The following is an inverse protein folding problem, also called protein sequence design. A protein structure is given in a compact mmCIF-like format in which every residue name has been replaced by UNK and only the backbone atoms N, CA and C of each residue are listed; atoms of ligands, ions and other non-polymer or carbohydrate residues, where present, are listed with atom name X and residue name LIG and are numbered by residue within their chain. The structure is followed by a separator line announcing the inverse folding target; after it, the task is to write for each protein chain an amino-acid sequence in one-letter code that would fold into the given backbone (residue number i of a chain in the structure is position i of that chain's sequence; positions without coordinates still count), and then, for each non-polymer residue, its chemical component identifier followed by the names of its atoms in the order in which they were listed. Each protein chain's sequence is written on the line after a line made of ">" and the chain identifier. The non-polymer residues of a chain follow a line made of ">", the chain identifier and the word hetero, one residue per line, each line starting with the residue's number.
data_IF_808002185061
#
_entry.id   IF_808002185061
#
_cell.length_a   1.000
_cell.length_b   1.000
_cell.length_c   1.000
_cell.angle_alpha   90.00
_cell.angle_beta   90.00
_cell.angle_gamma   90.00
#
_symmetry.space_group_name_H-M   'P 1'
#
loop_
_entity.id
_entity.type
_entity.pdbx_description
1 polymer ?
#
# COMPACT_ATOMS: atom_id res chain seq x y z
N UNK A 1 6.26 -11.39 19.17
CA UNK A 1 6.62 -12.15 20.29
C UNK A 1 7.26 -13.90 20.19
N UNK A 2 6.20 -14.76 19.20
CA UNK A 2 7.27 -15.87 19.14
C UNK A 2 8.36 -16.16 18.28
N UNK A 3 8.60 -15.42 17.36
CA UNK A 3 9.71 -15.16 16.21
C UNK A 3 11.03 -14.48 17.12
N UNK A 4 10.61 -13.40 18.01
CA UNK A 4 11.76 -12.93 18.74
C UNK A 4 12.48 -14.41 19.84
N UNK A 5 11.76 -14.94 20.66
CA UNK A 5 12.46 -15.91 21.36
C UNK A 5 12.74 -17.12 20.77
N UNK A 6 12.30 -17.19 19.44
CA UNK A 6 12.74 -18.32 18.63
C UNK A 6 14.07 -18.22 18.41
N UNK A 7 14.58 -16.86 18.04
CA UNK A 7 16.05 -16.18 17.49
C UNK A 7 16.95 -16.00 18.61
N UNK A 8 16.00 -16.03 20.13
CA UNK A 8 17.13 -15.87 21.15
C UNK A 8 17.27 -17.05 21.36
N UNK A 9 16.29 -18.25 21.61
CA UNK A 9 16.61 -19.95 21.56
C UNK A 9 18.27 -19.78 20.71
N UNK A 10 17.92 -19.37 19.23
CA UNK A 10 19.17 -19.82 18.59
C UNK A 10 20.19 -19.47 18.79
N UNK A 11 20.20 -18.09 19.48
CA UNK A 11 21.15 -17.44 19.92
C UNK A 11 22.00 -18.05 21.30
N UNK A 12 20.95 -18.62 22.43
CA UNK A 12 21.50 -19.19 23.29
C UNK A 12 22.47 -20.19 22.99
N UNK A 13 22.46 -21.05 22.00
CA UNK A 13 23.00 -22.16 21.59
C UNK A 13 24.32 -21.57 20.76
N UNK A 14 24.84 -20.48 20.17
CA UNK A 14 25.26 -19.82 19.60
C UNK A 14 25.47 -19.86 18.08
N UNK A 15 24.15 -20.11 17.61
CA UNK A 15 23.47 -19.90 16.22
C UNK A 15 22.98 -18.84 15.82
N UNK A 16 24.18 -17.82 15.50
CA UNK A 16 24.27 -16.47 15.28
C UNK A 16 24.32 -16.15 13.99
N UNK A 17 24.52 -17.26 13.02
CA UNK A 17 24.91 -16.67 11.62
C UNK A 17 23.91 -16.79 10.55
N UNK A 18 23.54 -16.03 9.89
CA UNK A 18 22.78 -15.64 8.81
C UNK A 18 21.78 -16.91 8.05
N UNK A 19 22.92 -17.54 7.70
CA UNK A 19 22.59 -18.79 7.28
C UNK A 19 21.80 -20.24 8.28
N UNK A 20 22.42 -19.99 9.45
CA UNK A 20 22.13 -21.02 10.95
C UNK A 20 20.52 -20.51 11.16
N UNK A 21 20.68 -19.08 11.16
CA UNK A 21 18.75 -18.44 11.07
C UNK A 21 18.07 -18.99 10.20
N UNK A 22 18.10 -18.49 9.22
CA UNK A 22 17.32 -19.22 7.81
C UNK A 22 17.08 -20.21 7.90
N UNK A 23 17.77 -21.26 7.80
CA UNK A 23 17.89 -22.90 7.92
C UNK A 23 17.35 -22.96 9.20
N UNK A 24 16.71 -22.68 10.47
CA UNK A 24 16.22 -22.51 11.46
C UNK A 24 14.94 -22.29 11.25
N UNK A 25 14.61 -21.22 10.65
CA UNK A 25 13.29 -20.74 10.45
C UNK A 25 12.45 -21.51 9.17
N UNK A 26 13.19 -21.61 8.23
CA UNK A 26 12.79 -21.84 6.77
C UNK A 26 12.31 -23.75 7.27
N UNK A 27 13.22 -24.47 7.82
CA UNK A 27 12.69 -26.37 7.80
C UNK A 27 13.40 -26.45 9.11
N UNK A 28 12.86 -25.98 10.19
CA UNK A 28 12.97 -26.47 11.67
C UNK A 28 12.91 -27.64 12.27
N UNK A 29 12.22 -28.33 11.47
CA UNK A 29 11.63 -29.73 11.86
C UNK A 29 12.87 -30.91 11.51
N UNK A 30 14.03 -30.00 10.72
CA UNK A 30 14.97 -30.89 9.91
C UNK A 30 16.25 -30.05 10.90
N UNK A 31 16.57 -28.92 10.99
CA UNK A 31 17.80 -28.33 11.41
C UNK A 31 17.92 -28.51 13.28
N UNK A 32 16.87 -28.31 13.56
CA UNK A 32 16.94 -28.56 15.13
C UNK A 32 17.24 -29.87 15.67
N UNK A 33 16.72 -31.17 14.87
CA UNK A 33 16.95 -32.11 15.16
C UNK A 33 18.59 -32.87 15.09
N UNK A 34 18.88 -32.11 13.64
CA UNK A 34 20.18 -32.24 13.29
C UNK A 34 20.95 -31.68 14.10
N UNK A 35 21.17 -30.20 14.46
CA UNK A 35 21.70 -30.01 15.67
C UNK A 35 21.63 -30.49 17.11
N UNK A 36 20.43 -30.88 17.63
CA UNK A 36 20.49 -31.64 19.00
C UNK A 36 20.66 -33.03 18.89
N UNK A 37 21.22 -33.12 18.09
CA UNK A 37 22.03 -34.55 18.06
C UNK A 37 23.92 -34.10 18.06
N UNK A 38 24.40 -33.33 17.61
CA UNK A 38 25.58 -32.30 17.09
C UNK A 38 25.85 -32.06 18.88
N UNK A 39 27.51 -32.86 19.63
CA UNK A 39 27.73 -33.16 20.74
C UNK A 39 28.83 -31.23 20.31
N UNK A 40 28.60 -30.57 19.89
CA UNK A 40 29.46 -29.57 19.52
C UNK A 40 28.66 -28.48 20.06
N UNK A 41 26.99 -28.57 19.63
CA UNK A 41 26.50 -27.76 20.07
C UNK A 41 25.75 -27.72 21.40
N UNK A 42 26.59 -26.85 22.52
CA UNK A 42 25.99 -26.47 23.70
C UNK A 42 25.00 -25.56 24.35
N UNK A 43 24.58 -25.06 24.81
CA UNK A 43 23.69 -23.90 25.65
C UNK A 43 24.94 -23.40 26.14
N UNK A 44 25.23 -21.70 25.54
CA UNK A 44 26.02 -20.97 25.94
C UNK A 44 25.75 -19.91 27.28
N UNK A 45 24.47 -20.14 27.44
CA UNK A 45 23.36 -18.92 28.56
C UNK A 45 22.54 -18.43 27.68
N UNK A 46 21.28 -17.54 28.88
CA UNK A 46 20.73 -16.56 28.00
C UNK A 46 21.24 -15.30 27.35
N UNK A 47 20.64 -15.56 26.27
CA UNK A 47 20.89 -14.20 24.81
C UNK A 47 20.59 -12.75 25.20
N UNK A 48 19.93 -12.88 26.06
CA UNK A 48 19.41 -11.74 26.13
C UNK A 48 20.21 -10.92 27.35
N UNK A 49 21.49 -11.85 28.35
CA UNK A 49 21.96 -10.91 29.39
C UNK A 49 23.06 -10.35 29.20
N UNK A 50 23.51 -9.10 29.59
CA UNK A 50 24.72 -8.40 28.92
C UNK A 50 25.67 -9.47 29.43
N UNK A 51 25.89 -10.32 29.90
CA UNK A 51 27.01 -11.12 30.37
C UNK A 51 27.53 -11.72 29.26
N UNK A 52 26.52 -12.59 28.32
CA UNK A 52 26.28 -13.09 27.59
C UNK A 52 26.93 -12.29 26.31
N UNK A 53 26.17 -10.98 26.16
CA UNK A 53 27.04 -10.46 25.19
C UNK A 53 28.60 -9.94 25.29
N UNK A 54 28.74 -9.75 26.42
CA UNK A 54 30.35 -9.64 26.66
C UNK A 54 31.05 -10.66 26.20
N UNK A 55 30.72 -12.06 26.86
CA UNK A 55 31.40 -13.58 26.20
C UNK A 55 31.43 -13.89 24.85
N UNK A 56 30.16 -13.45 24.73
CA UNK A 56 29.91 -14.08 23.08
C UNK A 56 29.81 -12.66 22.16
N UNK A 57 30.52 -11.53 21.86
CA UNK A 57 30.43 -10.59 21.16
C UNK A 57 29.99 -10.49 19.53
N UNK A 58 28.85 -10.74 19.39
CA UNK A 58 28.36 -11.06 17.45
C UNK A 58 28.32 -9.61 16.94
N UNK A 59 29.61 -9.51 15.95
CA UNK A 59 30.08 -8.30 15.50
C UNK A 59 29.01 -8.82 13.76
N UNK A 60 28.45 -8.18 13.57
CA UNK A 60 27.42 -8.11 11.98
C UNK A 60 28.35 -8.00 11.14
N UNK A 61 28.85 -8.67 9.50
CA UNK A 61 29.10 -8.02 8.96
C UNK A 61 28.43 -6.44 8.23
N UNK A 62 29.09 -5.94 7.63
CA UNK A 62 28.84 -4.69 6.69
C UNK A 62 28.04 -4.86 6.19
N UNK A 63 28.14 -5.30 4.72
CA UNK A 63 26.83 -6.40 4.05
C UNK A 63 25.65 -6.71 4.71
N UNK A 64 25.93 -7.78 6.02
CA UNK A 64 24.47 -7.79 6.74
C UNK A 64 23.67 -6.57 7.76
N UNK A 65 24.82 -5.80 7.77
CA UNK A 65 23.80 -4.63 8.45
C UNK A 65 22.93 -3.56 7.32
N UNK A 66 23.47 -3.73 6.56
CA UNK A 66 22.71 -3.11 5.44
C UNK A 66 21.59 -3.80 4.52
N UNK A 67 21.96 -4.94 4.53
CA UNK A 67 20.64 -5.89 4.34
C UNK A 67 19.52 -5.95 5.45
N UNK A 68 19.97 -5.62 6.39
CA UNK A 68 19.04 -5.55 7.87
C UNK A 68 18.27 -4.41 7.74
N UNK A 69 18.62 -3.27 7.15
CA UNK A 69 18.51 -2.09 7.55
C UNK A 69 17.77 -2.13 5.88
N UNK A 70 18.21 -2.14 5.07
CA UNK A 70 17.26 -2.10 3.64
C UNK A 70 15.81 -2.82 3.91
N UNK A 71 16.09 -4.30 4.35
CA UNK A 71 14.85 -5.02 4.68
C UNK A 71 13.81 -4.00 6.03
N UNK A 72 14.09 -3.84 6.87
CA UNK A 72 13.54 -2.87 7.59
C UNK A 72 12.94 -1.63 7.09
N UNK A 73 13.50 -1.04 6.44
CA UNK A 73 12.77 -0.10 5.61
C UNK A 73 11.98 -0.28 4.70
N UNK A 74 12.20 -1.31 3.84
CA UNK A 74 11.54 -1.30 2.70
C UNK A 74 10.20 -2.13 3.44
N UNK A 75 10.11 -3.20 4.60
CA UNK A 75 8.73 -3.70 5.18
C UNK A 75 8.16 -2.51 5.98
N UNK A 76 9.18 -1.57 7.11
CA UNK A 76 8.29 -0.43 7.31
C UNK A 76 7.49 0.71 6.40
N UNK A 77 8.26 1.11 5.47
CA UNK A 77 7.53 1.67 4.22
C UNK A 77 6.55 1.13 3.59
N UNK A 78 6.53 0.32 3.15
CA UNK A 78 5.71 -0.84 3.08
C UNK A 78 4.02 -0.78 3.55
N UNK A 79 4.37 -1.08 5.37
CA UNK A 79 3.32 -1.18 5.89
C UNK A 79 2.80 0.79 6.06
N UNK A 80 3.48 1.03 6.18
CA UNK A 80 3.27 3.10 6.63
C UNK A 80 2.07 3.42 4.95
N UNK A 81 2.87 2.88 3.94
CA UNK A 81 1.81 3.28 2.47
C UNK A 81 0.77 2.50 2.80
N UNK A 82 0.71 1.09 2.85
CA UNK A 82 -0.18 0.48 3.38
C UNK A 82 -1.32 0.52 4.22
N UNK A 83 -0.99 0.75 5.39
CA UNK A 83 -2.22 1.00 6.03
C UNK A 83 -2.71 2.69 6.58
N UNK A 84 -1.47 3.70 6.58
CA UNK A 84 -1.39 4.49 7.07
C UNK A 84 -1.68 6.08 6.19
N UNK A 85 -0.75 6.35 5.31
CA UNK A 85 -0.86 7.46 4.43
C UNK A 85 -0.01 7.14 2.90
N UNK A 86 -0.70 7.37 1.82
CA UNK A 86 0.07 7.25 0.40
C UNK A 86 0.61 8.62 -0.10
N UNK A 87 1.24 8.52 -1.06
CA UNK A 87 2.04 9.61 -1.73
C UNK A 87 1.24 9.33 -3.20
N UNK A 88 0.55 10.16 -4.01
CA UNK A 88 0.26 10.64 -4.99
C UNK A 88 0.81 12.06 -5.60
N UNK A 89 0.73 11.57 -7.22
CA UNK A 89 1.06 12.95 -8.00
C UNK A 89 -0.62 13.32 -9.01
N UNK A 90 -1.25 13.94 -9.62
CA UNK A 90 -2.09 14.48 -10.09
C UNK A 90 -1.65 14.33 -11.64
N UNK A 91 -1.96 13.43 -11.92
CA UNK A 91 -1.63 13.22 -13.64
C UNK A 91 -2.88 14.01 -14.75
N UNK A 92 -3.80 14.81 -14.25
CA UNK A 92 -4.76 15.38 -15.32
C UNK A 92 -5.74 15.81 -14.48
N UNK A 93 -6.25 16.61 -15.19
CA UNK A 93 -6.82 18.33 -14.97
C UNK A 93 -8.68 17.88 -14.13
N UNK A 94 -8.73 16.79 -13.97
CA UNK A 94 -9.92 16.55 -13.54
C UNK A 94 -10.81 17.03 -12.50
N UNK A 95 -9.98 17.54 -11.63
CA UNK A 95 -9.88 17.98 -10.28
C UNK A 95 -9.58 19.49 -10.41
N UNK A 96 -9.51 19.99 -11.39
CA UNK A 96 -8.99 21.03 -11.63
C UNK A 96 -9.22 22.44 -10.81
N UNK A 97 -9.00 23.60 -10.65
CA UNK A 97 -9.10 25.13 -9.63
C UNK A 97 -8.93 24.44 -8.22
N UNK A 98 -9.19 22.74 -7.78
CA UNK A 98 -8.81 22.49 -6.58
C UNK A 98 -7.39 21.64 -6.06
N UNK A 99 -7.44 20.62 -7.50
CA UNK A 99 -5.99 19.86 -7.65
C UNK A 99 -5.28 20.30 -8.78
N UNK A 100 -4.69 20.57 -9.21
CA UNK A 100 -3.71 20.98 -10.31
C UNK A 100 -2.82 19.94 -10.66
N UNK A 101 -2.52 19.67 -12.10
CA UNK A 101 -1.64 18.75 -12.63
C UNK A 101 -0.05 18.81 -12.32
N UNK A 102 0.42 18.06 -11.86
CA UNK A 102 1.87 18.15 -11.21
C UNK A 102 2.00 18.25 -9.83
N UNK A 103 0.42 18.41 -9.09
CA UNK A 103 0.49 18.80 -7.67
C UNK A 103 0.63 16.97 -6.85
N UNK A 104 1.56 17.49 -5.67
CA UNK A 104 1.90 16.27 -5.04
C UNK A 104 1.01 16.38 -3.92
N UNK A 105 -0.07 15.20 -3.11
CA UNK A 105 -0.90 14.93 -1.94
C UNK A 105 -0.75 13.55 -1.66
N UNK A 106 -0.87 13.73 0.08
CA UNK A 106 -0.65 12.69 0.68
C UNK A 106 -2.44 12.13 0.98
N UNK A 107 -2.61 11.11 0.93
CA UNK A 107 -3.77 10.54 0.99
C UNK A 107 -3.59 9.46 2.21
N UNK A 108 -4.51 10.08 2.97
CA UNK A 108 -4.58 9.59 4.58
C UNK A 108 -5.95 8.09 4.75
N UNK A 109 -5.61 7.14 4.76
CA UNK A 109 -6.27 5.66 4.49
C UNK A 109 -6.77 5.46 5.96
N UNK A 110 -6.75 6.21 6.87
CA UNK A 110 -6.90 6.19 8.46
C UNK A 110 -8.33 6.86 8.24
N UNK A 111 -8.79 8.03 7.55
CA UNK A 111 -9.88 8.48 7.80
C UNK A 111 -11.48 7.41 7.19
N UNK A 112 -10.92 6.70 6.11
CA UNK A 112 -12.09 5.90 5.85
C UNK A 112 -12.00 4.36 6.07
N UNK A 113 -11.18 4.43 6.84
CA UNK A 113 -10.08 2.90 7.59
C UNK A 113 -9.15 2.07 6.32
N UNK A 114 -8.50 1.85 7.00
CA UNK A 114 -7.61 0.78 5.94
C UNK A 114 -7.62 -0.14 5.52
N UNK A 115 -7.50 -0.76 4.34
CA UNK A 115 -8.00 -1.79 3.64
C UNK A 115 -7.15 -3.12 4.22
N UNK A 116 -7.61 -4.25 4.23
CA UNK A 116 -5.76 -5.26 4.11
C UNK A 116 -5.93 -5.89 2.85
N UNK A 117 -4.39 -5.78 2.53
CA UNK A 117 -4.45 -6.21 1.16
C UNK A 117 -5.31 -7.62 0.79
N UNK A 118 -5.94 -7.71 -0.48
CA UNK A 118 -6.35 -8.81 -0.85
C UNK A 118 -5.27 -9.81 -1.27
N UNK A 119 -3.83 -9.31 -2.64
CA UNK A 119 -3.14 -10.26 -2.70
C UNK A 119 -1.69 -9.55 -2.09
N UNK A 120 -1.23 -10.41 -0.53
CA UNK A 120 -0.01 -9.67 0.62
C UNK A 120 1.23 -9.96 -0.18
N UNK A 121 1.34 -10.98 -1.11
CA UNK A 121 1.96 -11.62 -1.20
C UNK A 121 2.46 -10.29 -3.17
N UNK A 122 2.85 -9.62 -2.95
CA UNK A 122 3.54 -8.48 -4.10
C UNK A 122 4.82 -7.72 -4.14
N UNK A 123 5.52 -6.99 -5.19
CA UNK A 123 6.68 -6.79 -5.16
C UNK A 123 6.59 -5.55 -4.36
N UNK A 124 7.43 -5.08 -3.48
CA UNK A 124 7.27 -3.63 -2.52
C UNK A 124 7.76 -2.80 -3.79
N UNK A 125 6.79 -1.81 -3.29
CA UNK A 125 6.87 -0.08 -4.47
C UNK A 125 6.25 -0.38 -5.35
N UNK A 126 5.90 -1.53 -6.32
CA UNK A 126 4.95 -1.64 -7.72
C UNK A 126 3.67 -1.63 -7.08
N UNK A 127 2.37 -1.00 -7.73
CA UNK A 127 1.34 -1.59 -7.92
C UNK A 127 0.83 -2.60 -8.31
N UNK A 128 0.61 -2.76 -10.10
CA UNK A 128 0.31 -3.69 -10.18
C UNK A 128 1.42 -4.52 -11.56
N UNK A 129 2.35 -3.63 -11.90
CA UNK A 129 3.33 -4.05 -13.08
C UNK A 129 4.61 -3.88 -12.42
N UNK A 130 5.14 -5.10 -12.88
CA UNK A 130 6.82 -4.68 -12.91
C UNK A 130 7.80 -3.92 -13.01
N UNK A 131 8.25 -2.94 -12.68
CA UNK A 131 9.27 -2.23 -13.29
C UNK A 131 9.83 -2.25 -14.80
N UNK A 132 10.80 -3.42 -14.28
CA UNK A 132 11.59 -4.10 -15.49
C UNK A 132 11.13 -5.02 -16.66
N UNK A 133 9.93 -5.38 -16.24
CA UNK A 133 9.91 -7.07 -17.07
C UNK A 133 8.11 -7.02 -17.66
N UNK A 134 7.79 -6.17 -17.16
CA UNK A 134 5.97 -5.68 -17.27
C UNK A 134 4.92 -6.71 -16.84
N UNK A 135 5.26 -7.52 -16.14
CA UNK A 135 4.59 -8.87 -16.01
C UNK A 135 3.91 -8.35 -14.66
N UNK A 136 2.97 -8.88 -14.22
CA UNK A 136 2.36 -9.19 -12.52
C UNK A 136 3.25 -8.50 -11.48
N UNK A 137 3.05 -7.67 -10.45
CA UNK A 137 3.70 -7.60 -9.44
C UNK A 137 3.22 -7.98 -8.16
N UNK A 138 2.16 -8.80 -8.41
CA UNK A 138 2.09 -9.86 -7.46
C UNK A 138 1.51 -11.21 -7.69
N UNK A 139 1.30 -11.47 -6.98
CA UNK A 139 1.01 -13.43 -6.78
C UNK A 139 -0.92 -13.13 -6.29
N UNK A 140 -1.40 -14.24 -7.21
CA UNK A 140 -2.84 -14.73 -6.48
C UNK A 140 -3.11 -15.43 -5.77
N UNK A 141 -1.68 -16.37 -5.65
CA UNK A 141 -1.55 -17.46 -4.74
C UNK A 141 -2.34 -17.56 -3.33
N UNK A 142 -2.19 -16.37 -2.66
CA UNK A 142 -2.77 -16.24 -1.76
C UNK A 142 -3.82 -14.89 -2.05
N UNK A 143 -5.13 -15.47 -1.54
CA UNK A 143 -6.49 -14.06 -2.12
C UNK A 143 -7.26 -14.05 -0.90
N UNK A 144 -7.24 -12.59 -0.09
CA UNK A 144 -7.47 -12.52 1.42
C UNK A 144 -8.90 -11.88 0.91
N UNK A 145 -10.11 -12.24 1.05
CA UNK A 145 -11.35 -11.48 1.27
C UNK A 145 -11.25 -10.11 1.43
N UNK A 146 -12.48 -9.08 0.28
CA UNK A 146 -12.17 -7.74 1.09
C UNK A 146 -12.29 -7.54 2.49
N UNK A 147 -11.61 -6.66 3.01
CA UNK A 147 -11.72 -6.55 4.62
C UNK A 147 -11.38 -4.92 4.57
N UNK A 148 -12.25 -3.69 5.71
CA UNK A 148 -11.31 -2.52 5.77
C UNK A 148 -11.95 -2.32 7.32
N UNK A 149 -10.38 -1.83 7.84
CA UNK A 149 -10.69 -1.92 8.98
C UNK A 149 -11.53 -0.46 9.63
N UNK A 150 -11.97 -0.22 10.66
CA UNK A 150 -12.89 1.20 11.04
C UNK A 150 -12.59 2.19 10.68
N UNK A 151 -12.54 2.94 10.63
CA UNK A 151 -12.20 4.75 10.19
C UNK A 151 -12.82 5.43 11.40
N UNK A 152 -11.95 7.07 10.97
CA UNK A 152 -12.45 8.09 11.81
C UNK A 152 -13.57 8.67 11.65
N UNK A 153 -13.96 8.26 10.35
CA UNK A 153 -15.29 9.05 9.30
C UNK A 153 -15.62 8.42 8.56
N UNK A 154 -16.55 8.67 8.10
CA UNK A 154 -17.60 8.00 6.85
C UNK A 154 -17.18 9.38 5.32
N UNK A 155 -17.88 8.42 4.56
CA UNK A 155 -17.80 9.69 3.27
C UNK A 155 -18.84 10.59 3.75
N UNK A 156 -18.58 11.60 3.29
CA UNK A 156 -20.06 12.34 2.94
C UNK A 156 -20.33 13.20 1.48
N UNK A 157 -21.40 13.51 1.39
CA UNK A 157 -20.77 14.19 -0.01
C UNK A 157 -20.51 15.41 -0.26
N UNK A 158 -19.63 15.47 -0.93
CA UNK A 158 -18.89 16.49 -1.45
C UNK A 158 -17.17 16.47 -1.09
N UNK A 159 -17.12 15.06 -0.19
CA UNK A 159 -15.50 14.81 0.17
C UNK A 159 -15.23 14.40 -0.99
N UNK A 160 -13.48 14.53 -0.97
CA UNK A 160 -12.76 14.68 -2.07
C UNK A 160 -12.20 13.49 -1.75
N UNK A 161 -11.85 12.00 -2.46
CA UNK A 161 -11.87 10.67 -2.39
C UNK A 161 -11.16 10.27 -3.78
N UNK A 162 -10.28 9.48 -2.96
CA UNK A 162 -9.67 8.17 -3.53
C UNK A 162 -10.09 6.61 -3.60
N UNK A 163 -9.99 6.32 -5.07
CA UNK A 163 -10.72 5.19 -4.76
C UNK A 163 -10.17 4.30 -6.05
N UNK A 164 -10.14 2.96 -5.84
CA UNK A 164 -9.76 1.93 -6.71
C UNK A 164 -10.81 2.15 -8.35
N UNK A 165 -10.36 1.90 -9.47
CA UNK A 165 -10.73 2.20 -10.64
C UNK A 165 -11.77 1.17 -11.17
N UNK A 166 -13.36 0.62 -10.85
CA UNK A 166 -14.21 -0.35 -11.33
C UNK A 166 -14.22 -0.85 -12.24
N UNK A 167 -13.86 -0.58 -13.73
CA UNK A 167 -13.50 -1.08 -15.04
C UNK A 167 -12.37 -1.90 -15.07
N UNK A 168 -11.44 -1.73 -14.42
CA UNK A 168 -10.55 -3.03 -14.39
C UNK A 168 -10.75 -4.01 -13.33
N UNK A 169 -11.45 -4.30 -12.57
CA UNK A 169 -12.68 -5.62 -12.02
C UNK A 169 -13.14 -6.53 -13.26
N UNK A 170 -12.73 -5.85 -14.17
CA UNK A 170 -13.85 -6.85 -15.65
C UNK A 170 -12.05 -7.49 -17.03
N UNK A 171 -12.16 -7.95 -17.60
CA UNK A 171 -11.46 -7.90 -18.79
C UNK A 171 -11.30 -6.47 -19.25
N UNK A 172 -9.93 -6.66 -20.08
CA UNK A 172 -9.11 -7.50 -20.19
C UNK A 172 -8.58 -7.38 -18.92
N UNK A 173 -8.55 -6.65 -17.69
CA UNK A 173 -7.63 -6.37 -17.00
C UNK A 173 -7.73 -7.40 -15.53
N UNK A 174 -8.93 -7.78 -15.18
CA UNK A 174 -9.48 -8.96 -14.01
C UNK A 174 -8.68 -8.95 -13.12
N UNK A 175 -8.23 -7.31 -12.74
CA UNK A 175 -7.35 -7.11 -11.42
C UNK A 175 -7.81 -6.89 -9.52
N UNK A 176 -7.43 -7.63 -9.23
CA UNK A 176 -7.78 -7.62 -7.58
C UNK A 176 -7.91 -6.27 -7.22
N UNK A 177 -9.05 -6.13 -6.17
CA UNK A 177 -9.55 -4.36 -6.05
C UNK A 177 -8.48 -3.56 -5.37
N UNK A 178 -7.38 -3.68 -4.99
CA UNK A 178 -6.19 -3.52 -3.94
C UNK A 178 -5.08 -3.50 -5.69
N UNK A 179 -5.25 -3.60 -6.70
CA UNK A 179 -4.28 -3.60 -7.60
C UNK A 179 -4.90 -2.72 -8.78
N UNK A 180 -6.28 -2.05 -8.67
CA UNK A 180 -6.37 -1.40 -9.74
C UNK A 180 -6.17 0.14 -9.56
N UNK A 181 -6.07 0.85 -10.90
CA UNK A 181 -5.90 2.09 -10.92
C UNK A 181 -6.33 2.83 -9.74
N UNK A 182 -5.47 4.13 -8.68
CA UNK A 182 -6.05 5.14 -7.85
C UNK A 182 -6.63 6.00 -9.01
N UNK A 183 -8.22 6.69 -8.59
CA UNK A 183 -8.62 8.10 -8.96
C UNK A 183 -9.10 8.52 -7.75
N UNK A 184 -8.97 10.09 -8.45
CA UNK A 184 -9.49 11.28 -7.37
C UNK A 184 -10.29 11.45 -8.02
N UNK A 185 -11.43 11.59 -7.11
CA UNK A 185 -12.82 12.61 -7.62
C UNK A 185 -13.82 12.93 -6.59
N UNK A 186 -14.78 13.93 -6.52
CA UNK A 186 -15.39 14.34 -5.41
C UNK A 186 -16.36 13.65 -5.53
N UNK A 187 -17.12 12.98 -4.25
CA UNK A 187 -18.66 12.20 -3.77
C UNK A 187 -19.51 13.18 -4.17
N UNK A 188 -20.22 12.80 -4.67
CA UNK A 188 -21.64 13.99 -5.51
C UNK A 188 -22.60 12.96 -4.61
N UNK A 189 -22.89 11.81 -4.59
CA UNK A 189 -23.66 11.41 -3.55
C UNK A 189 -23.51 9.86 -2.72
N UNK A 190 -24.03 9.78 -1.80
CA UNK A 190 -23.65 8.62 -0.41
C UNK A 190 -25.03 7.49 -1.05
N UNK A 191 -25.05 6.26 -0.29
CA UNK A 191 -25.88 5.58 -0.54
C UNK A 191 -27.50 5.69 0.13
N UNK A 192 -27.97 5.65 -0.90
CA UNK A 192 -29.68 5.51 -0.31
C UNK A 192 -30.12 7.26 -1.17
N UNK A 193 -29.26 7.87 -1.72
CA UNK A 193 -29.01 9.43 -2.95
C UNK A 193 -29.87 8.90 -4.01
N UNK A 194 -30.39 9.41 -4.11
CA UNK A 194 -30.82 9.77 -5.65
C UNK A 194 -30.28 10.83 -6.40
N UNK A 195 -29.42 10.66 -7.64
CA UNK A 195 -28.91 11.27 -8.52
C UNK A 195 -29.31 11.62 -9.53
N UNK A 196 -29.25 12.48 -10.26
CA UNK A 196 -30.21 13.26 -11.34
C UNK A 196 -28.89 13.80 -12.32
N UNK A 197 -28.82 14.50 -13.24
CA UNK A 197 -28.47 15.80 -14.00
C UNK A 197 -29.44 16.33 -14.87
N UNK A 198 -29.50 17.28 -15.18
CA UNK A 198 -30.42 18.58 -15.65
C UNK A 198 -30.22 19.45 -16.46
N UNK A 199 -30.10 19.79 -17.65
CA UNK A 199 -29.07 20.62 -17.91
C UNK A 199 -27.84 21.42 -17.88
N UNK A 200 -27.19 20.14 -17.32
CA UNK A 200 -25.65 20.22 -16.85
C UNK A 200 -25.32 20.36 -15.55
N UNK A 201 -26.97 20.40 -14.77
CA UNK A 201 -26.50 20.46 -13.23
C UNK A 201 -27.01 19.18 -12.49
N UNK A 202 -25.93 19.47 -11.50
CA UNK A 202 -26.25 17.52 -10.55
C UNK A 202 -27.23 18.07 -9.67
N UNK A 203 -28.23 17.59 -9.24
CA UNK A 203 -29.31 17.55 -8.45
C UNK A 203 -29.28 15.68 -7.57
N UNK A 204 -29.40 15.99 -6.01
CA UNK A 204 -29.60 15.24 -5.38
C UNK A 204 -30.74 15.35 -4.69
N UNK A 205 -31.50 14.38 -4.47
CA UNK A 205 -32.88 14.17 -3.66
C UNK A 205 -33.54 15.41 -4.28
N UNK A 206 -33.99 15.54 -5.56
CA UNK A 206 -34.21 16.91 -6.27
C UNK A 206 -33.87 18.06 -6.12
N UNK A 207 -32.96 18.21 -5.14
CA UNK A 207 -32.19 19.46 -5.15
C UNK A 207 -30.73 19.60 -5.68
N UNK A 208 -30.78 21.01 -6.69
CA UNK A 208 -29.25 21.37 -6.57
C UNK A 208 -28.30 21.08 -5.88
N UNK A 209 -27.61 20.07 -6.22
CA UNK A 209 -26.26 19.19 -5.12
C UNK A 209 -25.02 20.83 -5.11
N UNK A 210 -24.04 20.36 -5.21
CA UNK A 210 -22.92 21.48 -5.31
C UNK A 210 -23.04 22.22 -6.92
N UNK A 211 -23.22 23.46 -6.52
CA UNK A 211 -23.16 24.78 -7.64
C UNK A 211 -21.95 25.50 -6.77
N UNK A 212 -20.60 25.45 -7.68
CA UNK A 212 -19.82 26.32 -7.15
C UNK A 212 -19.17 27.15 -8.71
N UNK A 213 -18.55 28.36 -8.45
CA UNK A 213 -17.61 28.44 -9.76
C UNK A 213 -16.71 27.70 -10.00
N UNK A 214 -16.06 27.15 -8.87
CA UNK A 214 -15.26 25.78 -9.57
C UNK A 214 -15.34 24.56 -10.35
N UNK A 215 -16.58 24.41 -10.81
CA UNK A 215 -17.31 23.71 -11.42
C UNK A 215 -16.54 23.78 -13.15
N UNK A 216 -16.18 22.60 -13.71
CA UNK A 216 -15.87 22.80 -14.36
C UNK A 216 -16.73 22.41 -15.51
N UNK A 217 -17.69 23.00 -16.21
CA UNK A 217 -18.59 23.01 -17.16
C UNK A 217 -18.18 22.76 -19.09
N UNK A 218 -18.52 21.92 -19.90
CA UNK A 218 -18.45 22.33 -21.77
C UNK A 218 -19.33 23.22 -21.99
N UNK A 219 -18.86 23.77 -22.76
CA UNK A 219 -19.42 25.29 -23.50
C UNK A 219 -19.61 25.12 -24.98
N UNK A 220 -20.36 25.27 -25.45
CA UNK A 220 -19.97 25.16 -27.41
C UNK A 220 -20.55 26.32 -27.52
N UNK A 221 -19.25 26.77 -28.22
CA UNK A 221 -18.96 28.43 -28.80
C UNK A 221 -19.17 28.35 -30.23
N UNK A 222 -20.02 29.24 -30.71
CA UNK A 222 -20.56 29.44 -31.48
C UNK A 222 -19.34 30.56 -32.46
N UNK A 223 -18.77 30.50 -33.18
CA UNK A 223 -17.78 31.98 -34.05
C UNK A 223 -17.79 31.67 -35.34
N UNK A 224 -17.85 32.99 -35.56
CA UNK A 224 -17.38 33.12 -37.58
C UNK A 224 -16.38 32.46 -37.51
N UNK A 225 -16.41 31.98 -38.82
CA UNK A 225 -15.32 31.45 -39.73
C UNK A 225 -13.89 31.67 -39.27
N UNK A 226 -13.63 33.02 -38.78
CA UNK A 226 -12.74 33.23 -38.82
C UNK A 226 -12.07 34.38 -37.43
N UNK A 227 -12.71 33.75 -36.44
CA UNK A 227 -12.14 34.62 -35.06
C UNK A 227 -11.36 33.53 -33.72
N UNK A 228 -11.16 31.90 -33.68
CA UNK A 228 -10.57 31.71 -33.18
C UNK A 228 -8.98 31.05 -33.43
N UNK A 229 -8.17 32.13 -33.09
CA UNK A 229 -6.76 31.05 -33.31
C UNK A 229 -6.49 30.06 -32.48
N UNK A 230 -5.75 29.24 -32.78
CA UNK A 230 -5.01 28.00 -31.98
C UNK A 230 -4.24 28.29 -30.73
N UNK A 231 -3.57 29.47 -30.93
CA UNK A 231 -2.39 29.95 -30.58
C UNK A 231 -2.71 30.72 -28.95
N UNK A 232 -3.53 30.04 -28.07
CA UNK A 232 -4.00 30.62 -26.53
C UNK A 232 -3.40 29.23 -25.89
#
# INVERSE_FOLDING_TARGET
>A
VFYSLYLDLLKAFGKQRFWETAAAVLVPFVVLPMWGRDPNVKYKGQSATEEFKKLYPYKKSVGREWADAIIFATVAASLIRGFLIEAYMIPTGSMERRLLVGDFLFVSKLNYGPRIPNTPIAFPFAHHTMPFTGGKAYSELINIPYKRLPGFQKVERNDVVVFNYPMEADEPYNRPVDKRENYIKRAVGIPGDEVSMKDGRLYVNGAISYDSDDLQTSYVVFAEPFGISEDN
#
